data_IF_154680899559
#
_entry.id   IF_154680899559
#
_cell.length_a   1.000
_cell.length_b   1.000
_cell.length_c   1.000
_cell.angle_alpha   90.00
_cell.angle_beta   90.00
_cell.angle_gamma   90.00
#
_symmetry.space_group_name_H-M   'P 1'
#
loop_
_entity.id
_entity.type
_entity.pdbx_description
1 polymer ?
#
# COMPACT_ATOMS: atom_id res chain seq x y z
N UNK A 1 3.08 -4.66 -5.93
CA UNK A 1 2.63 -3.76 -7.28
C UNK A 1 1.43 -2.96 -6.86
N UNK A 2 1.73 -2.24 -7.88
CA UNK A 2 0.49 -1.17 -8.04
C UNK A 2 -0.32 -1.25 -8.70
N UNK A 3 -0.24 -2.51 -10.21
CA UNK A 3 -0.81 -2.85 -10.85
C UNK A 3 -1.57 -4.15 -10.81
N UNK A 4 -2.32 -4.98 -10.98
CA UNK A 4 -2.72 -6.29 -11.27
C UNK A 4 -2.23 -6.50 -12.53
N UNK A 5 -1.80 -7.94 -12.69
CA UNK A 5 -2.41 -8.38 -14.08
C UNK A 5 -2.99 -7.95 -15.36
N UNK A 6 -3.92 -7.29 -14.99
CA UNK A 6 -5.30 -6.36 -16.23
C UNK A 6 -4.73 -5.48 -15.98
N UNK A 7 -3.91 -4.41 -15.48
CA UNK A 7 -3.27 -3.20 -15.50
C UNK A 7 -4.21 -2.26 -14.17
N UNK A 8 -4.83 -2.85 -13.37
CA UNK A 8 -5.87 -2.39 -12.57
C UNK A 8 -5.09 -1.88 -11.33
N UNK A 9 -5.07 -1.01 -10.52
CA UNK A 9 -4.88 -0.89 -9.17
C UNK A 9 -5.71 -0.88 -8.32
N UNK A 10 -7.13 -1.42 -8.67
CA UNK A 10 -7.83 -1.76 -7.62
C UNK A 10 -8.56 -3.57 -7.99
N UNK A 11 -9.09 -4.06 -7.18
CA UNK A 11 -10.00 -5.57 -7.13
C UNK A 11 -11.31 -5.22 -6.60
N UNK A 12 -12.07 -6.41 -6.94
CA UNK A 12 -13.63 -6.02 -6.29
C UNK A 12 -13.41 -7.03 -5.24
N UNK A 13 -13.92 -6.67 -3.78
CA UNK A 13 -13.89 -7.64 -2.89
C UNK A 13 -15.30 -8.38 -3.02
N UNK A 14 -15.55 -8.87 -1.79
CA UNK A 14 -16.39 -10.23 -1.55
C UNK A 14 -18.22 -9.43 -1.68
N UNK A 15 -18.08 -7.89 -1.23
CA UNK A 15 -19.03 -6.88 -1.72
C UNK A 15 -19.26 -6.53 -3.16
N UNK A 16 -18.36 -6.90 -3.88
CA UNK A 16 -18.57 -6.18 -5.23
C UNK A 16 -17.68 -4.55 -5.45
N UNK A 17 -16.95 -4.04 -4.51
CA UNK A 17 -16.36 -2.74 -4.02
C UNK A 17 -15.32 -3.22 -4.29
N UNK A 18 -14.94 -1.56 -5.11
CA UNK A 18 -13.62 -1.52 -5.39
C UNK A 18 -12.59 -1.19 -4.13
N UNK A 19 -11.68 -2.36 -4.21
CA UNK A 19 -10.60 -1.81 -3.38
C UNK A 19 -9.16 -1.75 -4.25
N UNK A 20 -8.72 -0.66 -3.97
CA UNK A 20 -7.12 -0.40 -4.21
C UNK A 20 -6.03 -1.41 -3.74
N UNK A 21 -5.21 -1.92 -4.92
CA UNK A 21 -4.18 -2.83 -4.21
C UNK A 21 -3.42 -2.07 -3.26
N UNK A 22 -3.16 -2.35 -2.27
CA UNK A 22 -1.43 -2.41 -0.99
C UNK A 22 -0.64 -1.93 -1.51
N UNK A 23 0.15 -1.59 -3.28
CA UNK A 23 0.85 -1.11 -3.15
C UNK A 23 0.50 0.14 -4.02
N UNK A 24 -0.73 0.28 -4.43
CA UNK A 24 -1.47 1.77 -4.94
C UNK A 24 -1.97 2.26 -3.83
N UNK A 25 -2.27 1.97 -2.76
CA UNK A 25 -2.39 2.86 -1.53
C UNK A 25 -0.89 3.07 -0.57
N UNK A 26 -0.62 2.37 -0.82
CA UNK A 26 1.16 2.90 -0.42
C UNK A 26 1.55 4.22 -0.98
N UNK A 27 1.50 3.90 -2.02
CA UNK A 27 2.05 5.18 -3.08
C UNK A 27 0.98 6.41 -2.55
N UNK A 28 -0.40 6.28 -3.09
CA UNK A 28 -1.35 7.16 -3.05
C UNK A 28 -1.10 8.19 -1.16
N UNK A 29 -1.03 6.64 -0.47
CA UNK A 29 -0.35 7.70 0.86
C UNK A 29 0.98 8.50 1.01
N UNK A 30 1.72 7.96 0.39
CA UNK A 30 3.14 8.70 0.12
C UNK A 30 2.66 9.73 -0.56
N UNK A 31 2.22 10.30 -1.28
CA UNK A 31 1.86 11.29 -1.78
C UNK A 31 1.55 12.52 -1.28
N UNK A 32 0.23 12.32 -0.62
CA UNK A 32 -0.64 12.90 0.85
C UNK A 32 0.12 13.25 2.21
N UNK A 33 0.78 12.53 2.40
CA UNK A 33 2.04 12.67 3.49
C UNK A 33 3.27 13.72 3.04
N UNK A 34 2.99 13.53 2.05
CA UNK A 34 4.57 14.40 1.48
C UNK A 34 4.15 15.57 1.07
N UNK A 35 2.82 15.80 -0.17
CA UNK A 35 2.94 17.24 -0.54
C UNK A 35 1.17 17.34 -0.12
N UNK A 36 0.31 16.76 0.34
CA UNK A 36 -1.11 16.87 0.67
C UNK A 36 -2.22 16.16 -0.30
N UNK A 37 -1.48 15.84 -1.33
CA UNK A 37 -2.32 16.03 -2.75
C UNK A 37 -2.27 14.02 -3.12
N UNK A 38 -3.27 13.69 -3.01
CA UNK A 38 -3.44 12.17 -3.76
C UNK A 38 -3.10 11.68 -5.09
N UNK A 39 -2.47 10.85 -5.31
CA UNK A 39 -1.39 10.68 -6.56
C UNK A 39 -2.20 10.94 -8.08
N UNK A 40 -3.05 10.42 -8.05
CA UNK A 40 -4.01 11.13 -9.13
C UNK A 40 -3.67 12.84 -9.31
N UNK A 41 -3.99 14.11 -8.24
CA UNK A 41 -3.69 15.31 -8.61
C UNK A 41 -2.24 15.46 -9.16
N UNK A 42 -0.84 14.39 -8.36
CA UNK A 42 0.73 14.93 -8.57
C UNK A 42 0.88 15.19 -9.85
N UNK A 43 1.34 15.86 -10.42
CA UNK A 43 2.58 16.24 -11.81
C UNK A 43 3.14 14.81 -11.71
N UNK A 44 3.45 14.82 -12.89
CA UNK A 44 4.29 13.86 -13.68
C UNK A 44 5.20 14.23 -14.58
N UNK A 45 6.32 13.54 -14.92
CA UNK A 45 7.42 13.83 -16.52
C UNK A 45 7.87 13.39 -16.46
N UNK A 46 7.55 13.25 -18.10
CA UNK A 46 8.15 12.19 -19.38
C UNK A 46 9.84 11.71 -18.63
N UNK A 47 10.20 10.73 -18.57
CA UNK A 47 11.63 10.94 -18.81
C UNK A 47 11.89 8.95 -19.21
N UNK A 48 13.21 8.93 -20.11
CA UNK A 48 13.72 7.98 -20.41
C UNK A 48 14.08 7.29 -19.97
N UNK A 49 13.57 5.81 -19.34
CA UNK A 49 13.94 4.92 -18.37
C UNK A 49 14.94 3.51 -19.34
N UNK A 50 15.68 2.79 -18.86
CA UNK A 50 15.78 1.85 -19.37
C UNK A 50 14.95 0.48 -19.18
N UNK A 51 13.82 0.20 -19.46
CA UNK A 51 13.47 -0.81 -18.25
C UNK A 51 13.48 -2.09 -19.49
N UNK A 52 13.10 -3.19 -18.82
CA UNK A 52 13.30 -4.70 -19.18
C UNK A 52 11.72 -4.91 -20.05
N UNK A 53 11.93 -4.97 -21.36
CA UNK A 53 11.02 -5.34 -22.25
C UNK A 53 10.74 -6.87 -22.63
N UNK A 54 9.67 -7.76 -22.03
CA UNK A 54 9.68 -9.34 -22.24
C UNK A 54 9.97 -9.71 -23.66
N UNK A 55 9.18 -8.96 -24.51
CA UNK A 55 9.25 -9.36 -26.51
C UNK A 55 10.65 -9.24 -26.64
N UNK A 56 11.19 -8.21 -26.74
CA UNK A 56 12.99 -7.58 -26.88
C UNK A 56 14.23 -8.44 -25.75
N UNK A 57 13.49 -9.46 -24.65
CA UNK A 57 14.21 -10.13 -23.98
C UNK A 57 15.55 -9.08 -23.47
N UNK A 58 15.52 -7.88 -23.08
CA UNK A 58 16.78 -6.85 -23.15
C UNK A 58 16.20 -5.74 -21.96
N UNK A 59 16.79 -4.96 -21.64
CA UNK A 59 15.95 -3.55 -21.41
C UNK A 59 16.69 -2.70 -22.21
N UNK A 60 15.36 -1.75 -22.65
CA UNK A 60 15.64 -0.78 -24.04
C UNK A 60 14.80 0.61 -23.38
N UNK A 61 15.59 1.66 -23.60
CA UNK A 61 15.03 3.05 -23.68
C UNK A 61 13.41 2.91 -23.52
N UNK A 62 12.42 3.85 -22.76
CA UNK A 62 11.25 3.99 -23.16
C UNK A 62 11.31 4.86 -22.09
N UNK A 63 9.97 6.09 -22.52
CA UNK A 63 9.27 7.36 -22.42
C UNK A 63 8.63 6.34 -21.19
N UNK A 64 8.69 7.16 -20.19
CA UNK A 64 7.41 7.27 -19.11
C UNK A 64 7.46 8.04 -18.22
N UNK A 65 5.99 8.34 -17.82
CA UNK A 65 5.96 9.45 -16.92
C UNK A 65 6.36 8.94 -14.99
N UNK A 66 6.91 9.74 -14.34
CA UNK A 66 7.51 9.81 -13.63
C UNK A 66 7.38 10.56 -12.14
N UNK A 67 6.75 10.45 -11.08
CA UNK A 67 6.20 11.35 -9.80
C UNK A 67 7.34 11.98 -9.16
N UNK A 68 7.70 12.89 -10.57
CA UNK A 68 8.88 13.27 -9.66
C UNK A 68 9.07 14.10 -8.39
N UNK A 69 7.20 14.88 -8.26
CA UNK A 69 7.20 15.72 -7.07
C UNK A 69 7.33 14.99 -5.83
N UNK A 70 7.55 13.36 -5.82
CA UNK A 70 8.34 12.88 -4.31
C UNK A 70 9.46 12.78 -4.37
N UNK A 71 10.43 13.06 -5.16
CA UNK A 71 11.77 13.40 -5.45
C UNK A 71 12.58 14.02 -4.23
N UNK A 72 12.90 13.95 -3.24
CA UNK A 72 13.64 14.61 -2.30
C UNK A 72 12.75 14.94 -0.80
N UNK A 73 11.31 14.64 -1.09
CA UNK A 73 10.59 14.19 -0.09
C UNK A 73 10.64 13.46 1.38
N UNK A 74 10.37 14.00 2.64
CA UNK A 74 11.16 12.91 3.65
C UNK A 74 9.85 12.89 4.02
N UNK A 75 9.84 11.44 4.55
CA UNK A 75 8.26 10.64 5.31
C UNK A 75 9.14 10.07 6.74
N UNK A 76 7.71 9.58 7.46
CA UNK A 76 8.24 8.32 8.50
C UNK A 76 7.67 7.33 7.97
N UNK A 77 8.26 6.11 7.66
CA UNK A 77 7.72 4.96 7.24
C UNK A 77 7.34 3.92 8.44
N UNK A 78 5.94 3.57 8.55
CA UNK A 78 5.66 2.56 9.83
C UNK A 78 6.33 1.16 8.98
N UNK A 79 7.40 0.47 9.55
CA UNK A 79 7.56 -0.93 8.75
C UNK A 79 7.14 -2.38 9.94
N UNK A 80 6.20 -3.37 8.98
CA UNK A 80 6.56 -3.98 10.05
C UNK A 80 6.85 -5.62 9.78
N UNK A 81 7.79 -6.56 10.33
CA UNK A 81 8.49 -8.02 10.07
C UNK A 81 7.07 -8.85 9.48
N UNK A 82 7.08 -9.30 8.39
CA UNK A 82 5.97 -10.19 7.52
C UNK A 82 6.84 -11.87 7.38
N UNK A 83 6.32 -13.17 7.55
CA UNK A 83 6.76 -14.23 7.41
C UNK A 83 5.68 -14.45 6.01
N UNK A 84 6.68 -15.00 5.24
CA UNK A 84 5.87 -15.48 3.92
C UNK A 84 6.77 -16.50 3.25
N UNK A 85 5.35 -17.72 3.00
CA UNK A 85 6.17 -18.93 2.22
C UNK A 85 6.94 -18.01 0.76
N UNK A 86 8.24 -19.20 0.48
CA UNK A 86 8.83 -18.88 -0.60
C UNK A 86 7.89 -19.29 -1.56
N UNK A 87 7.89 -18.45 -2.68
CA UNK A 87 7.16 -19.14 -3.95
C UNK A 87 8.15 -19.62 -5.10
N UNK A 88 8.14 -21.02 -5.94
CA UNK A 88 8.34 -21.30 -6.49
C UNK A 88 8.08 -21.59 -8.00
N UNK A 89 8.42 -21.35 -8.91
CA UNK A 89 7.75 -21.58 -10.15
C UNK A 89 7.74 -23.08 -10.66
N UNK A 90 6.10 -23.28 -10.56
CA UNK A 90 5.81 -24.78 -11.28
C UNK A 90 6.13 -25.09 -12.78
N UNK A 91 6.82 -26.22 -13.28
CA UNK A 91 7.55 -26.38 -14.46
C UNK A 91 6.05 -26.83 -15.20
N UNK A 92 5.61 -27.10 -14.91
CA UNK A 92 4.46 -27.72 -15.39
C UNK A 92 3.41 -26.59 -15.88
N UNK A 93 3.06 -25.81 -14.88
CA UNK A 93 1.86 -24.92 -15.15
C UNK A 93 2.64 -23.41 -15.56
N UNK A 94 3.80 -23.07 -15.29
CA UNK A 94 4.60 -21.88 -14.93
C UNK A 94 3.70 -20.96 -14.50
N UNK A 95 2.89 -21.35 -13.09
CA UNK A 95 2.78 -20.26 -12.01
C UNK A 95 3.66 -20.67 -11.33
N UNK A 96 3.33 -19.27 -10.40
CA UNK A 96 4.51 -19.36 -9.07
C UNK A 96 3.44 -20.06 -7.86
N UNK A 97 4.14 -20.86 -7.16
CA UNK A 97 2.92 -21.79 -5.85
C UNK A 97 4.02 -21.66 -4.63
N UNK A 98 3.31 -21.32 -3.66
CA UNK A 98 3.86 -20.97 -2.12
C UNK A 98 4.67 -22.95 -1.84
N UNK A 99 5.63 -22.71 -1.39
CA UNK A 99 6.66 -23.49 -0.97
C UNK A 99 6.58 -24.23 0.29
N UNK A 100 7.15 -25.24 0.97
CA UNK A 100 6.93 -25.22 2.53
C UNK A 100 7.73 -24.50 3.41
N UNK A 101 9.23 -23.79 2.66
CA UNK A 101 10.04 -22.64 3.18
C UNK A 101 9.37 -21.18 3.45
N UNK A 102 9.57 -20.58 4.32
CA UNK A 102 9.27 -19.47 4.93
C UNK A 102 10.64 -18.03 4.20
N UNK A 103 10.17 -17.12 4.39
CA UNK A 103 11.17 -16.06 4.25
C UNK A 103 10.76 -14.82 5.05
N UNK A 104 11.67 -13.88 5.85
CA UNK A 104 11.26 -12.52 6.41
C UNK A 104 10.86 -11.64 5.52
N UNK A 105 10.25 -10.65 5.68
CA UNK A 105 10.52 -9.77 4.78
C UNK A 105 9.97 -8.72 5.64
N UNK A 106 10.47 -7.26 5.01
CA UNK A 106 10.46 -5.92 5.69
C UNK A 106 9.03 -5.53 5.32
N UNK A 107 8.14 -5.33 5.12
CA UNK A 107 7.03 -4.37 4.55
C UNK A 107 6.38 -2.73 4.95
N UNK A 108 6.38 -2.03 4.55
CA UNK A 108 5.99 -0.80 4.74
C UNK A 108 4.47 -0.97 5.03
N UNK A 109 3.75 -0.78 6.08
CA UNK A 109 2.17 -0.97 6.27
C UNK A 109 1.73 0.49 6.29
N UNK A 110 2.31 1.37 7.26
CA UNK A 110 1.80 3.11 7.35
C UNK A 110 3.31 3.97 7.11
N UNK A 111 2.17 4.78 6.49
CA UNK A 111 3.35 6.19 6.30
C UNK A 111 3.09 7.28 6.69
N UNK A 112 3.71 8.06 7.28
CA UNK A 112 3.15 9.69 8.35
C UNK A 112 3.84 10.77 7.70
N UNK A 113 3.63 11.74 8.00
CA UNK A 113 3.95 13.08 7.61
C UNK A 113 5.34 13.65 8.30
N UNK A 114 6.11 13.98 8.00
CA UNK A 114 7.26 14.03 8.92
C UNK A 114 7.67 15.24 9.57
N UNK A 115 6.74 16.04 9.59
CA UNK A 115 6.26 17.23 10.42
C UNK A 115 5.27 17.40 11.64
N UNK A 116 3.95 16.77 10.81
CA UNK A 116 2.95 17.09 11.31
C UNK A 116 2.41 15.14 12.23
N UNK A 117 3.45 14.08 12.23
CA UNK A 117 3.17 12.78 12.15
C UNK A 117 1.83 12.24 12.21
N UNK A 118 1.06 12.69 11.39
CA UNK A 118 -0.12 12.34 11.04
C UNK A 118 -0.39 11.34 9.41
N UNK A 119 -1.34 10.48 9.60
CA UNK A 119 -1.48 9.83 8.58
C UNK A 119 -2.25 10.50 7.26
N UNK A 120 -1.96 9.64 6.07
CA UNK A 120 -2.86 10.19 4.68
C UNK A 120 -4.31 10.26 5.73
N UNK A 121 -4.94 9.40 5.94
CA UNK A 121 -6.41 9.57 6.35
C UNK A 121 -6.64 11.29 7.66
N UNK A 122 -5.98 11.02 8.54
CA UNK A 122 -5.72 12.29 9.41
C UNK A 122 -5.67 13.51 8.91
N UNK A 123 -4.65 13.17 7.71
CA UNK A 123 -4.60 14.73 6.88
C UNK A 123 -5.69 15.01 5.59
N UNK A 124 -6.27 13.97 5.23
CA UNK A 124 -7.36 14.12 4.64
C UNK A 124 -8.98 14.48 5.63
N UNK A 125 -9.04 14.03 6.79
CA UNK A 125 -9.99 14.72 7.30
C UNK A 125 -9.46 16.12 8.43
N UNK A 126 -8.34 15.99 8.46
CA UNK A 126 -7.80 17.58 8.91
C UNK A 126 -7.85 18.55 8.38
N UNK A 127 -7.64 18.53 6.58
CA UNK A 127 -7.61 19.19 6.00
C UNK A 127 -9.17 19.77 5.84
N UNK A 128 -9.94 19.21 6.11
CA UNK A 128 -11.75 19.38 6.16
C UNK A 128 -11.87 20.48 7.19
N UNK A 129 -11.35 19.83 8.47
CA UNK A 129 -11.93 20.59 10.18
C UNK A 129 -10.56 21.22 10.52
N UNK A 130 -9.54 21.45 10.03
CA UNK A 130 -8.36 22.02 10.80
C UNK A 130 -7.64 21.24 11.84
N UNK A 131 -7.90 20.04 11.84
CA UNK A 131 -7.54 19.37 13.58
C UNK A 131 -6.81 18.30 13.22
N UNK A 132 -5.94 18.00 13.27
CA UNK A 132 -4.59 17.01 13.31
C UNK A 132 -4.86 16.59 14.55
N UNK A 133 -5.03 15.07 14.43
CA UNK A 133 -4.43 13.99 15.46
C UNK A 133 -3.34 13.13 15.54
N UNK A 134 -2.05 13.88 15.61
CA UNK A 134 -0.74 13.31 15.73
C UNK A 134 -0.36 11.99 16.78
N UNK A 135 -1.60 11.32 17.52
CA UNK A 135 -1.10 10.49 18.58
C UNK A 135 -1.22 9.41 17.71
N UNK A 136 -1.60 9.02 16.64
CA UNK A 136 -1.80 7.81 15.60
C UNK A 136 -0.52 7.26 15.62
N UNK A 137 0.43 7.93 15.08
CA UNK A 137 1.83 7.21 15.02
C UNK A 137 2.41 6.84 16.65
N UNK A 138 2.04 7.06 17.56
CA UNK A 138 2.46 6.23 18.93
C UNK A 138 1.61 5.10 19.20
N UNK A 139 0.38 5.32 19.18
CA UNK A 139 -0.54 3.89 19.15
C UNK A 139 0.24 2.92 18.32
N UNK A 140 0.16 3.55 16.79
CA UNK A 140 0.91 2.37 16.36
C UNK A 140 1.83 1.60 16.16
N UNK A 141 3.21 2.35 17.00
CA UNK A 141 3.92 1.96 16.83
C UNK A 141 4.11 0.64 18.34
N UNK A 142 3.51 1.49 19.49
CA UNK A 142 3.52 0.38 20.34
C UNK A 142 2.61 -0.84 19.98
N UNK A 143 1.93 -0.40 18.95
CA UNK A 143 1.07 -1.62 18.59
C UNK A 143 1.52 -2.97 17.91
N UNK A 144 2.51 -2.10 17.30
CA UNK A 144 3.46 -3.39 16.38
C UNK A 144 5.14 -3.29 16.56
N UNK A 145 5.61 -2.77 17.45
CA UNK A 145 6.92 -2.51 17.84
C UNK A 145 7.16 -4.06 18.37
N UNK A 146 8.38 -4.90 18.02
CA UNK A 146 8.16 -6.14 18.19
C UNK A 146 7.51 -7.56 17.62
N UNK A 147 6.75 -7.27 17.04
CA UNK A 147 5.92 -8.22 16.20
C UNK A 147 6.11 -8.64 15.21
N UNK A 148 6.04 -9.38 14.75
CA UNK A 148 6.29 -10.29 13.84
C UNK A 148 4.96 -11.11 13.34
N UNK A 149 4.53 -10.80 12.12
CA UNK A 149 3.26 -11.31 11.41
C UNK A 149 3.33 -12.10 10.42
N UNK A 150 3.06 -13.21 11.28
CA UNK A 150 2.97 -14.56 10.16
C UNK A 150 1.83 -15.12 8.99
N UNK A 151 2.02 -14.44 7.97
CA UNK A 151 0.81 -15.16 6.77
C UNK A 151 0.69 -15.91 6.48
N UNK A 152 1.64 -17.09 6.33
CA UNK A 152 1.37 -18.39 6.35
C UNK A 152 0.46 -19.23 6.87
N UNK A 153 0.03 -18.31 7.96
CA UNK A 153 -0.85 -19.13 8.84
C UNK A 153 -2.42 -19.00 8.01
N UNK A 154 -3.13 -19.61 7.00
CA UNK A 154 -4.75 -19.74 6.85
C UNK A 154 -5.21 -18.86 8.24
N UNK A 155 -5.94 -17.42 7.27
CA UNK A 155 -6.92 -16.82 8.59
C UNK A 155 -8.09 -18.32 9.23
N UNK A 156 -7.83 -19.13 9.50
CA UNK A 156 -9.04 -19.66 10.12
C UNK A 156 -10.58 -18.69 10.18
N UNK A 157 -11.17 -19.56 9.75
CA UNK A 157 -12.92 -19.44 9.55
C UNK A 157 -13.06 -18.54 10.67
N UNK A 158 -13.79 -17.41 11.01
CA UNK A 158 -13.76 -16.68 12.41
C UNK A 158 -14.99 -17.88 13.31
N UNK A 159 -14.16 -18.59 13.93
CA UNK A 159 -15.18 -19.25 14.69
C UNK A 159 -15.78 -17.86 15.91
N UNK A 160 -17.31 -17.41 15.86
CA UNK A 160 -17.88 -16.46 16.83
C UNK A 160 -17.03 -16.41 18.37
N UNK A 161 -15.74 -15.74 18.75
CA UNK A 161 -15.80 -15.57 19.96
C UNK A 161 -15.82 -14.00 20.29
N UNK A 162 -17.26 -13.98 20.95
CA UNK A 162 -17.55 -12.72 21.92
C UNK A 162 -16.53 -11.88 22.69
N UNK A 163 -16.42 -10.53 22.20
CA UNK A 163 -15.25 -9.59 23.27
C UNK A 163 -14.17 -9.67 22.52
N UNK A 164 -13.95 -7.77 22.29
CA UNK A 164 -13.25 -6.80 22.02
C UNK A 164 -13.54 -5.77 20.94
N UNK A 165 -14.39 -4.54 21.23
CA UNK A 165 -13.98 -3.83 20.13
C UNK A 165 -12.90 -2.80 19.88
N UNK A 166 -12.22 -3.46 18.82
CA UNK A 166 -10.76 -2.69 17.92
C UNK A 166 -11.43 -2.41 16.85
N UNK A 167 -12.11 -1.37 16.68
CA UNK A 167 -12.83 -0.22 15.59
C UNK A 167 -11.81 -0.10 14.67
N UNK A 168 -10.99 -1.18 13.78
CA UNK A 168 -10.78 -0.73 12.73
C UNK A 168 -11.73 0.10 12.09
N UNK A 169 -11.57 1.82 12.18
CA UNK A 169 -12.62 2.40 11.27
C UNK A 169 -11.84 2.64 9.45
N UNK A 170 -12.53 1.55 9.04
CA UNK A 170 -12.42 1.87 7.81
C UNK A 170 -13.66 2.99 7.72
N UNK A 171 -12.65 4.23 7.46
CA UNK A 171 -13.36 4.89 7.20
C UNK A 171 -14.15 4.80 5.61
N UNK A 172 -15.36 4.85 5.20
CA UNK A 172 -15.97 4.99 4.01
C UNK A 172 -15.61 6.10 3.24
N UNK A 173 -14.12 6.29 2.88
CA UNK A 173 -13.94 7.03 1.57
C UNK A 173 -14.77 6.99 0.15
N UNK A 174 -16.07 6.69 0.46
CA UNK A 174 -16.79 6.60 -0.55
C UNK A 174 -17.00 7.77 -1.97
N UNK A 175 -16.70 8.69 -1.17
CA UNK A 175 -16.86 9.92 -2.88
C UNK A 175 -15.38 10.15 -3.19
N UNK A 176 -14.42 10.01 -2.65
CA UNK A 176 -13.46 10.47 -3.13
C UNK A 176 -11.98 9.12 -4.13
N UNK A 177 -12.81 8.00 -3.85
CA UNK A 177 -12.08 6.80 -4.45
C UNK A 177 -12.78 6.73 -6.11
N UNK A 178 -13.78 6.99 -6.75
CA UNK A 178 -14.78 7.49 -7.70
C UNK A 178 -13.74 8.32 -8.82
N UNK A 179 -13.39 8.92 -7.78
CA UNK A 179 -12.70 10.50 -8.10
C UNK A 179 -11.52 10.08 -8.64
N UNK A 180 -10.86 8.75 -8.25
CA UNK A 180 -9.34 8.73 -8.52
C UNK A 180 -9.29 7.17 -9.66
N UNK A 181 -10.50 7.14 -10.37
CA UNK A 181 -10.31 5.98 -11.35
C UNK A 181 -11.53 6.14 -12.50
N UNK A 182 -12.16 7.01 -12.67
CA UNK A 182 -13.05 8.31 -13.71
C UNK A 182 -12.05 8.87 -14.82
#
# INVERSE_FOLDING_TARGET
YVTNKLGNNWYLNSNNERVGLKGFNIVNNLCLVSSGKPLAEQPTEDKVLNLYDAKAGKEIPQSVPVLSALTGREFIAGIIKEIHFKQAKNQSTGAYEDTDETREVNAIENVFNIKTRCTANEIIVGGTSGEYKADFIETWDKANTGKVFDRTKKKGKKVSSTGSNTTNASASADSSFDKLFS
#
